data_IF_577599131869
#
_entry.id   IF_577599131869
#
_cell.length_a   1.000
_cell.length_b   1.000
_cell.length_c   1.000
_cell.angle_alpha   90.00
_cell.angle_beta   90.00
_cell.angle_gamma   90.00
#
_symmetry.space_group_name_H-M   'P 1'
#
loop_
_entity.id
_entity.type
_entity.pdbx_description
1 polymer ?
#
# COMPACT_ATOMS: atom_id res chain seq x y z
N UNK A 1 2.69 -8.37 3.96
CA UNK A 1 4.00 -7.56 4.97
C UNK A 1 5.42 -7.82 5.06
N UNK A 2 5.58 -9.36 4.30
CA UNK A 2 6.72 -9.73 5.03
C UNK A 2 7.70 -9.44 3.15
N UNK A 3 7.22 -8.64 2.34
CA UNK A 3 7.72 -8.12 0.97
C UNK A 3 7.43 -9.27 0.46
N UNK A 4 7.38 -10.83 0.50
CA UNK A 4 7.44 -11.62 -0.47
C UNK A 4 6.10 -11.85 -1.74
N UNK A 5 5.58 -10.45 -2.01
CA UNK A 5 4.49 -10.51 -3.34
C UNK A 5 5.27 -10.81 -4.41
N UNK A 6 6.44 -10.40 -4.70
CA UNK A 6 7.48 -10.56 -5.87
C UNK A 6 7.73 -12.29 -5.66
N UNK A 7 7.44 -13.02 -4.93
CA UNK A 7 7.58 -14.32 -4.97
C UNK A 7 5.88 -15.18 -4.86
N UNK A 8 5.28 -14.18 -5.01
CA UNK A 8 4.13 -14.82 -5.28
C UNK A 8 3.43 -15.81 -4.16
N UNK A 9 3.94 -15.26 -3.12
CA UNK A 9 4.04 -15.99 -1.76
C UNK A 9 2.43 -15.13 -0.78
N UNK A 10 1.62 -15.83 -0.90
CA UNK A 10 0.81 -15.27 0.39
C UNK A 10 -0.35 -16.30 1.16
N UNK A 11 -0.98 -15.87 2.30
CA UNK A 11 -1.86 -16.81 2.53
C UNK A 11 -3.34 -16.21 3.25
N UNK A 12 -3.83 -16.89 3.54
CA UNK A 12 -5.53 -16.57 3.67
C UNK A 12 -5.68 -17.93 4.89
N UNK A 13 -6.55 -17.17 6.19
CA UNK A 13 -7.28 -17.76 6.82
C UNK A 13 -8.95 -17.57 7.10
N UNK A 14 -9.47 -19.20 6.68
CA UNK A 14 -10.73 -19.25 6.92
C UNK A 14 -11.27 -20.65 7.41
N UNK A 15 -12.49 -20.70 7.48
CA UNK A 15 -13.56 -21.71 8.09
C UNK A 15 -12.83 -23.07 7.48
N UNK A 16 -12.72 -24.47 8.09
CA UNK A 16 -12.18 -25.21 7.44
C UNK A 16 -13.28 -26.10 6.31
N UNK A 17 -14.68 -25.43 6.00
CA UNK A 17 -15.70 -26.07 4.53
C UNK A 17 -14.96 -25.28 3.60
N UNK A 18 -14.66 -23.95 3.20
CA UNK A 18 -14.25 -23.26 2.71
C UNK A 18 -12.69 -23.35 2.02
N UNK A 19 -11.29 -23.82 2.83
CA UNK A 19 -9.77 -24.03 3.16
C UNK A 19 -10.02 -25.68 2.04
N UNK A 20 -10.95 -26.75 2.90
CA UNK A 20 -11.25 -28.07 1.73
C UNK A 20 -11.50 -27.84 0.54
N UNK A 21 -12.97 -26.74 0.23
CA UNK A 21 -12.92 -26.19 -1.38
C UNK A 21 -11.72 -26.03 -2.17
N UNK A 22 -11.35 -24.78 -1.36
CA UNK A 22 -10.02 -23.87 -1.85
C UNK A 22 -8.89 -25.00 -2.40
N UNK A 23 -8.48 -26.03 -1.60
CA UNK A 23 -7.55 -26.96 -1.39
C UNK A 23 -7.81 -27.97 -2.43
N UNK A 24 -8.79 -28.07 -2.81
CA UNK A 24 -9.66 -29.67 -3.58
C UNK A 24 -9.79 -29.09 -4.96
N UNK A 25 -10.28 -28.35 -5.00
CA UNK A 25 -10.79 -27.69 -5.99
C UNK A 25 -10.24 -26.40 -7.14
N UNK A 26 -9.62 -25.70 -6.41
CA UNK A 26 -9.29 -24.35 -6.66
C UNK A 26 -7.71 -24.16 -6.96
N UNK A 27 -7.15 -25.08 -6.26
CA UNK A 27 -5.69 -24.95 -5.84
C UNK A 27 -4.83 -25.83 -6.81
N UNK A 28 -3.80 -25.35 -7.51
CA UNK A 28 -2.88 -25.74 -8.56
C UNK A 28 -2.56 -27.50 -8.02
N UNK A 29 -2.11 -28.35 -7.97
CA UNK A 29 -1.40 -29.17 -7.37
C UNK A 29 -0.06 -28.88 -6.85
N UNK A 30 1.02 -28.02 -7.90
CA UNK A 30 2.17 -27.52 -6.87
C UNK A 30 2.09 -26.21 -7.00
N UNK A 31 1.80 -25.50 -5.76
CA UNK A 31 0.74 -24.17 -5.95
C UNK A 31 2.48 -23.26 -6.08
N UNK A 32 3.02 -24.09 -4.37
CA UNK A 32 4.43 -22.84 -4.52
C UNK A 32 5.87 -23.84 -4.99
N UNK A 33 7.18 -22.91 -5.09
CA UNK A 33 8.21 -23.78 -5.87
C UNK A 33 8.93 -23.57 -4.35
N UNK A 34 9.87 -24.92 -4.55
CA UNK A 34 10.62 -25.10 -3.12
C UNK A 34 11.30 -23.84 -2.62
N UNK A 35 11.81 -22.89 -3.32
CA UNK A 35 12.48 -21.48 -3.07
C UNK A 35 11.56 -20.42 -2.46
N UNK A 36 10.56 -20.42 -2.97
CA UNK A 36 9.61 -19.66 -1.84
C UNK A 36 8.97 -20.06 -0.66
N UNK A 37 8.85 -21.38 -0.48
CA UNK A 37 8.65 -22.23 0.59
C UNK A 37 10.04 -21.72 1.48
N UNK A 38 10.86 -21.90 1.38
CA UNK A 38 12.18 -21.57 2.25
C UNK A 38 12.03 -20.33 2.76
N UNK A 39 12.14 -19.66 1.50
CA UNK A 39 12.09 -17.69 1.93
C UNK A 39 10.68 -17.24 2.60
N UNK A 40 9.94 -18.34 2.55
CA UNK A 40 8.50 -17.94 3.54
C UNK A 40 9.06 -18.67 5.09
N UNK A 41 9.92 -19.93 5.47
CA UNK A 41 9.64 -20.40 6.60
C UNK A 41 10.95 -19.60 7.32
N UNK A 42 11.95 -18.97 6.33
CA UNK A 42 13.13 -18.17 7.14
C UNK A 42 12.58 -16.87 7.11
N UNK A 43 11.32 -15.98 6.51
CA UNK A 43 11.22 -14.61 7.16
C UNK A 43 9.72 -14.84 7.81
N UNK A 44 8.86 -15.93 8.53
CA UNK A 44 8.23 -16.15 9.49
C UNK A 44 9.65 -16.37 10.63
N UNK A 45 10.24 -17.21 10.60
CA UNK A 45 11.54 -17.52 11.59
C UNK A 45 12.17 -15.54 12.34
N UNK A 46 12.75 -14.90 11.16
CA UNK A 46 12.72 -13.31 11.25
C UNK A 46 11.87 -12.40 11.46
N UNK A 47 10.44 -12.70 11.49
CA UNK A 47 9.26 -12.15 12.01
C UNK A 47 9.61 -10.99 13.14
N UNK A 48 10.78 -11.03 13.99
CA UNK A 48 10.59 -9.83 14.83
C UNK A 48 11.44 -8.25 14.19
N UNK A 49 11.94 -9.05 12.62
CA UNK A 49 12.78 -7.60 11.98
C UNK A 49 11.54 -7.51 11.17
N UNK A 50 10.51 -8.07 11.10
CA UNK A 50 9.30 -7.42 10.33
C UNK A 50 8.71 -6.17 11.11
N UNK A 51 8.56 -6.33 12.39
CA UNK A 51 7.42 -5.83 13.00
C UNK A 51 7.97 -4.56 13.33
N UNK A 52 9.38 -3.70 13.48
CA UNK A 52 10.18 -2.44 13.53
C UNK A 52 9.27 -2.05 12.04
N UNK A 53 9.44 -2.28 11.03
CA UNK A 53 9.40 -1.97 9.95
C UNK A 53 7.65 -1.76 9.65
N UNK A 54 6.82 -2.58 10.22
CA UNK A 54 5.39 -2.45 10.17
C UNK A 54 5.02 -1.31 11.23
N UNK A 55 6.09 -0.79 12.79
CA UNK A 55 5.84 -0.03 12.95
C UNK A 55 6.05 1.11 12.38
N UNK A 56 7.15 1.32 11.65
CA UNK A 56 7.76 2.57 11.17
C UNK A 56 6.37 2.93 10.01
N UNK A 57 5.91 1.98 9.09
CA UNK A 57 4.66 2.07 8.60
C UNK A 57 3.19 2.55 8.96
N UNK A 58 3.19 2.21 9.90
CA UNK A 58 1.76 2.66 10.95
C UNK A 58 2.00 4.17 11.23
N UNK A 59 3.09 4.67 11.53
CA UNK A 59 3.80 6.14 12.36
C UNK A 59 3.62 6.94 10.63
N UNK A 60 4.07 6.39 9.98
CA UNK A 60 4.47 7.56 8.83
C UNK A 60 2.50 7.19 8.35
N UNK A 61 2.17 6.03 8.32
CA UNK A 61 1.03 6.16 7.41
C UNK A 61 -0.38 7.27 7.90
N UNK A 62 -0.05 7.75 9.48
CA UNK A 62 -0.61 8.28 10.18
C UNK A 62 -0.44 10.01 10.21
N UNK A 63 1.08 10.14 9.75
CA UNK A 63 1.63 11.04 9.62
C UNK A 63 0.91 11.59 7.94
N UNK A 64 1.11 10.65 7.12
CA UNK A 64 0.66 11.28 5.59
C UNK A 64 -0.83 11.62 5.65
N UNK A 65 -1.31 10.46 6.39
CA UNK A 65 -3.00 10.92 6.68
C UNK A 65 -3.65 11.81 7.25
N UNK A 66 -2.61 12.18 8.21
CA UNK A 66 -3.08 14.01 9.21
C UNK A 66 -2.64 15.03 8.20
N UNK A 67 -1.50 14.91 7.47
CA UNK A 67 -0.97 16.16 6.71
C UNK A 67 -2.18 15.86 5.53
N UNK A 68 -2.30 15.30 4.76
CA UNK A 68 -3.41 15.27 3.54
C UNK A 68 -4.51 15.95 3.77
N UNK A 69 -5.10 15.37 5.29
CA UNK A 69 -6.22 15.58 5.27
C UNK A 69 -6.12 17.87 6.17
N UNK A 70 -5.13 18.20 5.68
CA UNK A 70 -4.97 19.54 6.41
C UNK A 70 -5.47 20.71 4.53
N UNK A 71 -5.62 19.63 3.96
CA UNK A 71 -5.96 20.25 2.37
C UNK A 71 -7.65 19.62 2.15
N UNK A 72 -8.49 20.91 2.22
CA UNK A 72 -9.96 20.60 2.07
C UNK A 72 -9.97 20.28 0.48
N UNK A 73 -9.39 20.26 -0.84
CA UNK A 73 -9.28 19.73 -1.78
C UNK A 73 -9.21 18.42 -1.99
N UNK A 74 -8.98 17.67 -0.69
CA UNK A 74 -8.76 16.48 -0.62
C UNK A 74 -9.55 15.65 0.68
N UNK A 75 -10.26 14.34 -0.44
CA UNK A 75 -10.99 13.75 0.51
C UNK A 75 -9.83 12.14 1.12
N UNK A 76 -9.34 12.15 2.02
CA UNK A 76 -8.45 10.96 2.34
C UNK A 76 -9.27 9.92 3.19
N UNK A 77 -8.56 8.81 2.63
CA UNK A 77 -9.57 7.56 3.24
C UNK A 77 -8.70 7.06 4.76
N UNK A 78 -8.98 6.33 5.52
CA UNK A 78 -9.08 5.64 6.50
C UNK A 78 -8.33 4.52 5.97
N UNK A 79 -6.59 4.43 6.61
CA UNK A 79 -5.86 2.84 6.09
C UNK A 79 -5.17 2.15 6.80
N UNK A 80 -5.74 0.57 7.07
CA UNK A 80 -4.50 -0.20 8.07
C UNK A 80 -3.82 -0.89 7.03
N UNK A 81 -3.75 -0.49 5.46
CA UNK A 81 -2.54 -0.63 4.46
C UNK A 81 -1.01 -0.21 4.69
N UNK A 82 -0.23 -0.47 4.00
CA UNK A 82 0.79 0.07 3.68
C UNK A 82 1.19 1.45 2.71
N UNK A 83 -0.41 2.10 2.40
CA UNK A 83 -0.54 2.76 1.37
C UNK A 83 -1.63 3.93 2.29
N UNK A 84 -1.99 4.59 1.61
CA UNK A 84 -2.91 6.24 1.57
C UNK A 84 -3.42 6.47 0.25
N UNK A 85 -4.86 6.21 0.48
CA UNK A 85 -5.89 6.55 -1.10
C UNK A 85 -6.31 7.63 0.07
N UNK A 86 -6.48 8.47 -1.56
CA UNK A 86 -7.01 9.71 -1.20
C UNK A 86 -7.70 10.27 -3.09
N UNK A 87 -9.34 10.66 -2.91
CA UNK A 87 -9.89 12.03 -3.90
C UNK A 87 -9.11 12.97 -3.90
N UNK A 88 -8.62 13.26 -4.76
CA UNK A 88 -7.87 14.82 -5.14
C UNK A 88 -9.58 15.44 -6.01
N UNK A 89 -10.45 14.81 -6.30
CA UNK A 89 -11.51 15.53 -7.32
C UNK A 89 -10.75 15.69 -8.74
N UNK A 90 -11.20 16.73 -9.11
CA UNK A 90 -10.84 17.31 -10.38
C UNK A 90 -9.44 17.64 -10.59
N UNK A 91 -8.62 17.60 -9.65
CA UNK A 91 -7.30 18.45 -9.90
C UNK A 91 -6.49 17.14 -9.44
N UNK A 92 -6.74 15.66 -9.59
CA UNK A 92 -6.32 14.44 -9.37
C UNK A 92 -4.62 14.33 -10.49
N UNK A 93 -5.52 14.78 -11.76
CA UNK A 93 -4.53 14.68 -13.24
C UNK A 93 -3.38 15.84 -13.08
N UNK A 94 -3.14 17.03 -12.30
CA UNK A 94 -2.58 17.71 -11.80
C UNK A 94 -1.64 17.36 -11.04
N UNK A 95 -2.37 16.92 -9.78
CA UNK A 95 -1.77 16.39 -9.00
C UNK A 95 -0.41 15.19 -8.82
N UNK A 96 -1.20 14.27 -9.90
CA UNK A 96 -0.34 13.12 -10.44
C UNK A 96 0.58 13.71 -11.41
N UNK A 97 0.74 14.62 -12.25
CA UNK A 97 1.76 15.48 -13.18
C UNK A 97 3.07 15.80 -12.03
N UNK A 98 2.61 16.56 -11.44
CA UNK A 98 3.09 17.42 -10.48
C UNK A 98 4.22 16.76 -9.71
N UNK A 99 3.49 15.91 -9.05
CA UNK A 99 4.22 14.85 -8.44
C UNK A 99 5.42 14.07 -9.12
N UNK A 100 5.15 13.24 -10.49
CA UNK A 100 5.97 13.15 -11.33
C UNK A 100 6.94 13.88 -11.72
N UNK A 101 6.67 14.98 -12.24
CA UNK A 101 7.85 15.85 -12.50
C UNK A 101 8.94 16.28 -11.57
N UNK A 102 8.41 15.58 -9.64
CA UNK A 102 9.23 15.75 -8.77
C UNK A 102 9.96 14.26 -8.89
N UNK A 103 10.00 13.73 -9.57
CA UNK A 103 10.38 12.45 -9.60
C UNK A 103 9.51 11.28 -8.39
N UNK A 104 8.89 12.12 -8.48
CA UNK A 104 8.00 11.00 -7.09
C UNK A 104 6.26 10.19 -7.66
N UNK A 105 7.10 9.10 -7.51
CA UNK A 105 5.60 7.86 -8.72
C UNK A 105 4.61 7.41 -7.30
N UNK A 106 3.43 8.36 -7.38
CA UNK A 106 2.25 7.19 -7.31
C UNK A 106 1.33 6.49 -7.83
N UNK A 107 0.20 6.01 -7.57
CA UNK A 107 -0.72 5.12 -8.28
C UNK A 107 -1.65 6.04 -8.22
N UNK A 108 -2.18 6.26 -10.11
CA UNK A 108 -3.35 7.20 -10.62
C UNK A 108 -4.23 5.62 -10.59
N UNK A 109 -5.34 5.95 -10.27
CA UNK A 109 -6.44 5.02 -9.85
C UNK A 109 -7.79 5.19 -10.91
N UNK A 110 -8.14 7.23 -10.65
CA UNK A 110 -9.12 7.50 -11.53
C UNK A 110 -10.28 7.23 -10.52
N UNK A 111 -11.67 6.61 -11.40
CA UNK A 111 -12.90 6.79 -10.66
C UNK A 111 -12.87 5.56 -9.44
N UNK A 112 -13.46 5.67 -8.62
CA UNK A 112 -13.34 4.48 -7.60
C UNK A 112 -14.71 4.93 -7.08
N UNK A 113 -16.04 3.97 -7.40
CA UNK A 113 -17.08 4.54 -7.00
C UNK A 113 -17.51 6.08 -7.25
N UNK A 114 -18.41 6.72 -6.31
CA UNK A 114 -18.13 8.03 -6.43
C UNK A 114 -17.05 8.99 -6.66
N UNK A 115 -15.73 8.44 -6.49
CA UNK A 115 -15.05 9.20 -6.07
C UNK A 115 -14.10 9.37 -7.53
N UNK A 116 -14.31 10.70 -8.10
CA UNK A 116 -13.38 10.53 -10.02
C UNK A 116 -11.83 10.76 -10.20
N UNK A 117 -11.96 11.28 -8.48
CA UNK A 117 -9.93 11.67 -8.88
C UNK A 117 -9.35 11.01 -7.56
N UNK A 118 -9.32 9.49 -7.82
CA UNK A 118 -8.37 8.39 -6.89
C UNK A 118 -7.12 8.33 -7.05
N UNK A 119 -5.67 8.63 -6.06
CA UNK A 119 -4.89 8.59 -5.95
C UNK A 119 -4.16 7.76 -4.82
N UNK A 120 -3.23 6.79 -5.13
CA UNK A 120 -2.73 6.13 -4.37
C UNK A 120 -1.15 5.99 -3.81
N UNK A 121 -0.72 6.38 -2.64
CA UNK A 121 0.65 6.93 -2.63
C UNK A 121 0.94 5.13 -1.38
N UNK A 122 2.17 4.85 -1.86
CA UNK A 122 2.70 4.14 -0.98
C UNK A 122 3.56 4.44 0.61
N UNK A 123 3.08 3.84 1.38
CA UNK A 123 4.18 4.37 2.51
C UNK A 123 5.52 3.87 2.42
N UNK A 124 6.48 4.56 1.92
CA UNK A 124 8.16 4.86 2.19
C UNK A 124 8.59 4.95 3.18
N UNK A 125 9.84 5.55 3.09
CA UNK A 125 10.91 5.63 4.09
C UNK A 125 10.83 6.97 4.54
N UNK A 126 10.71 7.44 5.78
CA UNK A 126 10.28 8.70 6.44
C UNK A 126 10.90 10.08 5.77
N UNK A 127 12.28 9.81 4.88
CA UNK A 127 12.97 11.16 3.85
C UNK A 127 11.82 10.85 2.66
N UNK A 128 11.16 9.93 1.95
CA UNK A 128 10.52 9.35 0.62
C UNK A 128 8.96 10.19 1.28
N UNK A 129 8.37 9.32 2.46
CA UNK A 129 7.53 10.60 2.64
C UNK A 129 7.28 11.91 2.93
N UNK A 130 8.51 12.28 3.53
CA UNK A 130 8.54 13.54 3.60
C UNK A 130 8.60 14.48 2.43
N UNK A 131 9.46 14.05 1.55
CA UNK A 131 9.45 14.32 0.03
C UNK A 131 8.24 14.58 -0.28
N UNK A 132 7.22 13.55 -0.73
CA UNK A 132 6.12 13.64 -1.19
C UNK A 132 5.05 14.87 -0.69
N UNK A 133 5.38 15.09 0.95
CA UNK A 133 4.55 15.64 1.90
C UNK A 133 4.60 17.34 1.36
N UNK A 134 6.35 17.49 1.27
CA UNK A 134 6.44 18.93 0.98
C UNK A 134 6.22 19.14 -0.76
N UNK A 135 6.40 18.23 -1.41
CA UNK A 135 5.66 18.14 -2.76
C UNK A 135 4.02 18.77 -2.82
N UNK A 136 3.45 18.04 -1.89
CA UNK A 136 2.14 18.42 -1.63
C UNK A 136 1.75 20.06 -1.35
N UNK A 137 2.85 20.28 -0.29
CA UNK A 137 2.22 21.96 0.20
C UNK A 137 3.24 22.36 -0.95
N UNK A 138 3.70 22.20 -1.75
CA UNK A 138 4.13 23.44 -2.72
C UNK A 138 3.22 23.46 -3.84
N UNK A 139 2.53 22.81 -4.05
CA UNK A 139 1.84 22.29 -4.99
C UNK A 139 0.65 23.07 -4.54
N UNK A 140 -0.01 23.07 -3.42
CA UNK A 140 -1.41 23.50 -3.03
C UNK A 140 -1.33 24.90 -2.01
N UNK A 141 0.07 25.27 -1.47
CA UNK A 141 0.39 26.15 -0.75
C UNK A 141 0.59 27.55 -1.60
#
# INVERSE_FOLDING_TARGET
SFGLAGLRLGYFIANKKFTDTFMNVLQYPYPLSTITIEAGISALEKSKLMNGAVDVIKTERKRIIENLRKYDSFEVFDSKANFVLFDAHGSYKRVFAALAEQGISIRKLGKIGNHEGCLRVSIGTKEMNSKFLLAIRDLLG
#
